data_IF_770192035220
#
_entry.id   IF_770192035220
#
_cell.length_a   1.000
_cell.length_b   1.000
_cell.length_c   1.000
_cell.angle_alpha   90.00
_cell.angle_beta   90.00
_cell.angle_gamma   90.00
#
_symmetry.space_group_name_H-M   'P 1'
#
loop_
_entity.id
_entity.type
_entity.pdbx_description
1 polymer ?
#
# COMPACT_ATOMS: atom_id res chain seq x y z
N UNK A 1 -22.80 4.14 -5.66
CA UNK A 1 -21.68 5.30 -6.16
C UNK A 1 -20.14 5.17 -5.27
N UNK A 2 -19.55 5.39 -5.47
CA UNK A 2 -17.53 5.12 -5.05
C UNK A 2 -17.43 6.16 -4.43
N UNK A 3 -17.07 6.03 -2.84
CA UNK A 3 -16.44 7.56 -2.39
C UNK A 3 -15.54 7.66 -1.62
N UNK A 4 -14.65 8.24 -1.79
CA UNK A 4 -13.61 8.14 -0.89
C UNK A 4 -13.68 9.25 0.44
N UNK A 5 -13.09 8.55 1.54
CA UNK A 5 -13.11 9.63 2.80
C UNK A 5 -11.81 9.84 3.29
N UNK A 6 -11.02 10.68 3.38
CA UNK A 6 -9.78 11.40 3.86
C UNK A 6 -9.94 11.56 5.23
N UNK A 7 -9.02 10.62 6.45
CA UNK A 7 -8.46 11.80 7.67
C UNK A 7 -7.07 11.67 7.84
N UNK A 8 -6.87 13.04 7.98
CA UNK A 8 -5.86 13.61 7.83
C UNK A 8 -4.69 13.47 9.43
N UNK A 9 -3.86 12.91 9.37
CA UNK A 9 -2.55 12.97 10.01
C UNK A 9 -1.25 14.10 9.58
N UNK A 10 -0.62 14.50 9.90
CA UNK A 10 0.27 15.12 9.54
C UNK A 10 1.37 14.61 8.68
N UNK A 11 1.74 13.41 8.36
CA UNK A 11 2.46 12.97 7.33
C UNK A 11 1.87 11.85 7.36
N UNK A 12 0.84 10.81 7.85
CA UNK A 12 0.23 9.76 7.49
C UNK A 12 -1.31 9.64 7.72
N UNK A 13 -1.86 9.76 6.56
CA UNK A 13 -2.94 9.68 5.84
C UNK A 13 -3.84 8.18 6.06
N UNK A 14 -5.34 8.44 6.76
CA UNK A 14 -6.11 7.05 6.43
C UNK A 14 -6.71 7.58 5.35
N UNK A 15 -6.87 6.53 4.24
CA UNK A 15 -8.52 6.69 2.76
C UNK A 15 -9.04 5.14 3.33
N UNK A 16 -10.33 5.93 3.50
CA UNK A 16 -11.02 4.74 3.72
C UNK A 16 -12.41 5.19 2.35
N UNK A 17 -12.08 3.89 2.10
CA UNK A 17 -13.37 3.38 0.45
C UNK A 17 -14.79 2.73 0.42
N UNK A 18 -15.93 3.71 0.17
CA UNK A 18 -17.30 2.92 0.52
C UNK A 18 -17.65 3.11 -0.99
N UNK A 19 -18.63 1.94 -1.07
CA UNK A 19 -19.61 1.79 -1.98
C UNK A 19 -21.34 2.01 -1.22
N UNK A 20 -21.78 2.46 -1.71
CA UNK A 20 -23.20 3.01 -1.53
C UNK A 20 -23.04 3.46 0.14
N UNK A 21 -22.66 4.07 0.58
CA UNK A 21 -21.90 4.36 2.09
C UNK A 21 -21.95 3.22 3.00
N UNK A 22 -21.60 2.03 2.06
CA UNK A 22 -21.03 1.08 2.83
C UNK A 22 -19.26 0.78 2.78
N UNK A 23 -18.60 0.88 3.77
CA UNK A 23 -17.26 0.42 3.98
C UNK A 23 -16.47 -0.54 3.11
N UNK A 24 -15.86 -0.50 1.96
CA UNK A 24 -15.11 -1.57 1.59
C UNK A 24 -13.87 -1.83 1.90
N UNK A 25 -13.17 -0.87 1.86
CA UNK A 25 -11.82 -0.96 2.48
C UNK A 25 -11.28 0.33 3.12
N UNK A 26 -9.93 0.01 3.39
CA UNK A 26 -9.25 1.19 3.82
C UNK A 26 -7.70 1.63 2.76
N UNK A 27 -6.89 2.08 3.18
CA UNK A 27 -5.64 2.71 3.05
C UNK A 27 -4.59 3.43 3.94
N UNK A 28 -3.66 3.51 4.13
CA UNK A 28 -2.95 3.91 5.02
C UNK A 28 -1.49 4.04 4.27
N UNK A 29 -1.37 5.42 4.20
CA UNK A 29 -0.45 6.45 3.45
C UNK A 29 0.56 7.31 4.25
N UNK A 30 1.64 7.02 3.90
CA UNK A 30 2.26 8.33 4.45
C UNK A 30 3.50 8.62 3.69
N UNK A 31 3.99 10.08 3.54
CA UNK A 31 4.85 10.68 2.89
C UNK A 31 5.95 11.37 3.91
N UNK A 32 7.01 10.57 3.23
CA UNK A 32 8.33 11.28 3.37
C UNK A 32 9.00 12.38 3.03
N UNK A 33 10.71 12.31 3.45
CA UNK A 33 11.39 13.42 2.48
C UNK A 33 11.77 13.02 1.36
N UNK A 34 12.41 13.87 0.13
CA UNK A 34 12.31 13.54 -0.37
C UNK A 34 11.73 12.80 -1.95
N UNK A 35 10.35 13.27 -1.71
CA UNK A 35 9.37 13.01 -2.85
C UNK A 35 9.38 11.19 -3.00
N UNK A 36 9.19 11.03 -1.50
CA UNK A 36 9.25 9.52 -1.24
C UNK A 36 7.67 8.99 -0.40
N UNK A 37 6.92 8.54 -1.05
CA UNK A 37 5.80 7.80 -0.43
C UNK A 37 5.90 6.61 -0.06
N UNK A 38 4.87 5.95 0.95
CA UNK A 38 4.83 5.04 1.50
C UNK A 38 2.96 4.43 2.08
N UNK A 39 2.81 2.96 1.20
CA UNK A 39 1.54 2.77 1.32
C UNK A 39 1.58 1.56 2.52
N UNK A 40 1.37 2.02 3.68
CA UNK A 40 1.84 0.89 4.82
C UNK A 40 0.96 -0.53 4.97
N UNK A 41 -0.42 -0.36 4.52
CA UNK A 41 -1.60 -1.35 4.56
C UNK A 41 -2.73 -0.88 3.56
N UNK A 42 -3.10 -1.41 3.14
CA UNK A 42 -4.77 -2.32 2.42
C UNK A 42 -5.09 -3.00 2.78
N UNK A 43 -6.34 -2.74 3.34
CA UNK A 43 -7.21 -3.87 3.42
C UNK A 43 -8.58 -3.69 2.85
N UNK A 44 -8.70 -5.00 2.34
CA UNK A 44 -10.22 -4.78 1.70
C UNK A 44 -11.08 -5.95 2.38
N UNK A 45 -12.35 -5.40 2.97
CA UNK A 45 -13.27 -6.34 3.56
C UNK A 45 -13.29 -7.60 2.69
N UNK A 46 -13.76 -8.29 3.46
CA UNK A 46 -13.98 -10.37 3.18
C UNK A 46 -14.57 -10.28 2.03
N UNK A 47 -16.05 -9.74 2.14
CA UNK A 47 -17.01 -9.93 1.09
C UNK A 47 -16.79 -8.89 -0.08
N UNK A 48 -15.73 -8.03 0.14
CA UNK A 48 -15.53 -7.59 -1.26
C UNK A 48 -14.37 -7.95 -1.68
N UNK A 49 -13.50 -9.26 -1.18
CA UNK A 49 -12.26 -9.37 -2.12
C UNK A 49 -12.82 -10.48 -3.44
N UNK A 50 -11.64 -10.41 -3.78
CA UNK A 50 -11.31 -10.95 -5.13
C UNK A 50 -12.42 -10.34 -6.69
N UNK A 51 -13.03 -8.97 -6.36
CA UNK A 51 -13.48 -8.26 -7.00
C UNK A 51 -13.19 -7.00 -7.10
N UNK A 52 -11.55 -7.19 -7.39
CA UNK A 52 -10.44 -5.82 -8.22
C UNK A 52 -10.33 -4.34 -7.10
N UNK A 53 -11.30 -4.71 -5.95
CA UNK A 53 -11.38 -3.44 -5.02
C UNK A 53 -9.85 -3.32 -4.57
N UNK A 54 -8.87 -3.97 -4.36
CA UNK A 54 -7.40 -4.40 -3.39
C UNK A 54 -6.55 -2.89 -4.67
N UNK A 55 -6.73 -3.48 -6.38
CA UNK A 55 -6.31 -2.57 -6.77
C UNK A 55 -7.09 -1.57 -7.13
N UNK A 56 -8.09 -1.39 -7.08
CA UNK A 56 -8.92 0.28 -6.92
C UNK A 56 -8.42 0.97 -6.15
N UNK A 57 -8.10 0.46 -4.58
CA UNK A 57 -7.63 1.22 -3.34
C UNK A 57 -6.12 1.28 -3.62
N UNK A 58 -5.39 0.80 -4.12
CA UNK A 58 -3.98 0.94 -4.65
C UNK A 58 -3.73 1.96 -5.24
N UNK A 59 -4.72 1.92 -6.33
CA UNK A 59 -3.95 2.69 -7.13
C UNK A 59 -5.12 4.43 -6.81
N UNK A 60 -6.09 4.22 -6.17
CA UNK A 60 -6.51 5.62 -5.43
C UNK A 60 -5.55 6.30 -4.53
N UNK A 61 -4.93 5.02 -3.98
CA UNK A 61 -3.80 5.82 -3.17
C UNK A 61 -2.73 6.32 -3.13
N UNK A 62 -1.92 5.79 -4.05
CA UNK A 62 -0.90 6.19 -5.19
C UNK A 62 -1.54 7.35 -5.37
N UNK A 63 -2.70 7.72 -6.63
CA UNK A 63 -3.14 8.92 -6.65
C UNK A 63 -3.05 10.48 -6.01
N UNK A 64 -3.55 9.55 -4.75
CA UNK A 64 -3.59 10.65 -3.42
C UNK A 64 -2.40 11.15 -3.15
N UNK A 65 -1.03 10.38 -2.74
CA UNK A 65 0.27 10.53 -2.60
C UNK A 65 1.07 11.68 -3.55
N UNK A 66 0.81 11.29 -5.05
CA UNK A 66 1.01 11.98 -5.80
C UNK A 66 0.56 13.59 -6.21
N UNK A 67 -1.14 13.40 -5.71
CA UNK A 67 -1.45 14.98 -5.91
C UNK A 67 -1.27 15.74 -5.11
N UNK A 68 -1.04 15.41 -3.68
CA UNK A 68 -1.51 15.76 -2.27
C UNK A 68 0.03 16.46 -1.79
N UNK A 69 1.29 15.24 -1.54
CA UNK A 69 2.59 15.47 -1.51
C UNK A 69 3.33 15.13 -2.56
N UNK A 70 3.38 15.72 -4.05
CA UNK A 70 4.02 15.57 -5.15
C UNK A 70 5.05 14.14 -5.01
N UNK A 71 4.51 13.26 -4.61
CA UNK A 71 5.31 11.88 -4.86
C UNK A 71 5.71 11.45 -6.52
N UNK A 72 6.97 11.43 -6.23
CA UNK A 72 7.57 10.47 -7.53
C UNK A 72 8.14 9.21 -7.19
N UNK A 73 8.42 8.82 -6.28
CA UNK A 73 8.67 7.14 -5.81
C UNK A 73 7.75 6.57 -4.69
N UNK A 74 7.10 5.72 -5.20
CA UNK A 74 5.84 5.12 -3.68
C UNK A 74 6.42 3.71 -3.26
N UNK A 75 6.92 3.23 -2.22
CA UNK A 75 6.94 2.36 -1.45
C UNK A 75 5.98 1.42 -0.84
N UNK A 76 6.11 0.35 -0.70
CA UNK A 76 5.28 -0.71 -0.11
C UNK A 76 6.16 -2.09 0.27
N UNK A 77 5.77 -2.15 1.74
CA UNK A 77 6.35 -3.56 2.15
C UNK A 77 4.98 -4.42 2.26
N UNK A 78 5.17 -5.63 1.46
CA UNK A 78 4.39 -7.00 1.00
C UNK A 78 4.84 -7.69 2.10
N UNK A 79 3.79 -7.81 3.61
CA UNK A 79 3.81 -8.95 4.62
C UNK A 79 3.15 -10.03 4.22
N UNK A 80 3.86 -11.21 4.24
CA UNK A 80 3.26 -12.40 3.80
C UNK A 80 3.74 -13.53 4.82
N UNK A 81 3.02 -14.53 5.10
CA UNK A 81 3.46 -15.79 5.36
C UNK A 81 4.13 -16.73 4.50
N UNK A 82 5.32 -17.25 4.86
CA UNK A 82 6.68 -17.84 4.26
C UNK A 82 5.84 -18.58 3.11
N UNK A 83 6.09 -17.90 1.78
CA UNK A 83 5.90 -18.89 0.53
C UNK A 83 4.76 -18.07 -0.16
N UNK A 84 4.07 -17.36 0.68
CA UNK A 84 2.92 -16.43 0.01
C UNK A 84 2.89 -15.55 -1.24
N UNK A 85 1.77 -14.56 -1.57
CA UNK A 85 1.71 -14.31 -3.02
C UNK A 85 0.93 -12.82 -2.99
N UNK A 86 1.56 -11.99 -1.21
CA UNK A 86 1.21 -10.41 -1.62
C UNK A 86 1.97 -10.11 -2.37
N UNK A 87 3.47 -10.13 -2.36
CA UNK A 87 4.06 -9.56 -3.41
C UNK A 87 3.69 -9.63 -4.83
N UNK A 88 2.81 -10.72 -5.49
CA UNK A 88 2.22 -10.97 -6.22
C UNK A 88 1.63 -10.29 -7.03
N UNK A 89 0.79 -9.92 -6.47
CA UNK A 89 -0.20 -8.32 -6.27
C UNK A 89 0.33 -6.89 -7.11
N UNK A 90 1.66 -6.67 -5.86
CA UNK A 90 1.82 -5.30 -6.13
C UNK A 90 2.88 -5.65 -7.95
N UNK A 91 3.50 -6.72 -7.80
CA UNK A 91 4.16 -6.99 -8.97
C UNK A 91 3.15 -6.56 -9.92
N UNK A 92 1.90 -7.30 -10.43
CA UNK A 92 1.03 -7.25 -11.33
C UNK A 92 0.70 -5.67 -11.27
N UNK A 93 0.41 -4.33 -10.30
CA UNK A 93 0.56 -3.64 -10.45
C UNK A 93 2.05 -2.56 -10.63
N UNK A 94 3.04 -2.85 -11.22
CA UNK A 94 4.13 -2.55 -11.49
C UNK A 94 4.96 -1.65 -10.88
N UNK A 95 4.62 -2.36 -10.02
CA UNK A 95 5.57 -2.36 -8.46
C UNK A 95 7.05 -3.53 -8.91
N UNK A 96 8.56 -3.39 -8.65
CA UNK A 96 9.58 -3.99 -8.89
C UNK A 96 9.86 -4.24 -7.73
N UNK A 97 10.99 -5.45 -7.09
CA UNK A 97 11.42 -5.70 -6.47
C UNK A 97 12.25 -4.36 -5.47
N UNK A 98 12.88 -3.80 -4.68
CA UNK A 98 13.45 -2.86 -3.99
C UNK A 98 14.76 -3.65 -3.87
N UNK A 99 15.80 -3.19 -4.21
CA UNK A 99 17.09 -3.68 -4.16
C UNK A 99 17.58 -3.02 -2.36
N UNK A 100 16.92 -2.85 -1.20
CA UNK A 100 16.70 -3.15 0.06
C UNK A 100 17.10 -4.18 0.66
N UNK A 101 18.22 -4.39 1.24
CA UNK A 101 18.59 -5.52 1.40
C UNK A 101 18.70 -5.92 3.05
N UNK A 102 18.48 -5.04 3.76
CA UNK A 102 18.12 -5.09 4.78
C UNK A 102 16.66 -5.23 5.40
N UNK A 103 16.18 -6.22 5.87
CA UNK A 103 15.06 -6.71 5.93
C UNK A 103 15.75 -7.03 7.38
N UNK A 104 15.18 -6.06 8.61
CA UNK A 104 14.98 -6.39 9.65
C UNK A 104 14.40 -7.79 10.21
N UNK A 105 14.86 -9.36 10.88
CA UNK A 105 14.87 -10.01 11.57
C UNK A 105 13.27 -9.55 12.92
N UNK A 106 12.73 -10.40 13.10
CA UNK A 106 12.23 -10.16 14.86
C UNK A 106 13.41 -10.55 15.86
N UNK A 107 13.09 -9.57 17.15
CA UNK A 107 14.05 -9.43 18.12
C UNK A 107 14.71 -11.04 18.56
N UNK A 108 13.46 -11.80 18.58
CA UNK A 108 13.71 -13.76 19.09
C UNK A 108 14.53 -14.31 17.89
N UNK A 109 14.56 -13.22 16.65
CA UNK A 109 15.16 -14.14 15.25
C UNK A 109 14.70 -15.06 14.49
N UNK A 110 13.18 -15.65 14.80
CA UNK A 110 12.23 -16.21 14.09
C UNK A 110 12.10 -15.66 12.63
N UNK A 111 11.29 -16.20 12.08
CA UNK A 111 11.22 -15.75 10.21
C UNK A 111 9.90 -16.56 10.04
N UNK A 112 8.39 -15.82 10.38
CA UNK A 112 7.62 -16.16 10.57
C UNK A 112 6.81 -15.83 9.12
N UNK A 113 6.88 -14.19 9.01
CA UNK A 113 6.64 -14.09 7.52
C UNK A 113 8.11 -13.45 6.77
N UNK A 114 7.92 -13.40 5.23
CA UNK A 114 8.89 -12.78 4.08
C UNK A 114 8.01 -11.13 4.05
N UNK A 115 8.90 -10.39 4.26
CA UNK A 115 8.93 -9.30 4.32
C UNK A 115 9.66 -8.86 3.02
N UNK A 116 8.64 -8.63 2.24
CA UNK A 116 9.11 -8.27 0.11
C UNK A 116 8.83 -6.75 0.37
N UNK A 117 10.30 -6.09 0.12
CA UNK A 117 10.14 -4.78 0.22
C UNK A 117 10.18 -4.54 -1.62
N UNK A 118 8.71 -3.60 -1.63
CA UNK A 118 9.19 -3.20 -3.32
C UNK A 118 8.98 -1.85 -4.01
N UNK A 119 8.89 -0.96 -4.87
CA UNK A 119 8.93 -0.10 -5.43
C UNK A 119 8.25 0.52 -6.80
N UNK A 120 7.76 1.70 -6.97
CA UNK A 120 7.32 1.80 -7.69
C UNK A 120 7.70 3.38 -8.35
N UNK A 121 8.17 3.67 -9.67
CA UNK A 121 8.09 5.02 -10.54
C UNK A 121 7.37 5.54 -10.41
N UNK A 122 6.76 6.69 -10.29
CA UNK A 122 5.17 7.56 -10.60
C UNK A 122 5.49 8.78 -11.12
N UNK A 123 6.79 8.68 -11.52
CA UNK A 123 7.30 9.76 -12.79
C UNK A 123 6.38 9.76 -13.73
N UNK A 124 5.94 11.48 -14.78
CA UNK A 124 5.03 11.36 -15.46
C UNK A 124 5.78 11.46 -16.44
#
# INVERSE_FOLDING_TARGET
MLRVRCYNYKYNDALVFFINNTEIGRSSISACSQKRGIINHIIVHEKYRSMGFGSYILFHSEHYLIKKYCISNINVLAWQPHGGHVSKFYVKNNYRLSTYSNIDTYDDGENIFDIIPLQKSVQK
#
